data_IF_689005732368
#
_entry.id   IF_689005732368
#
_cell.length_a   1.000
_cell.length_b   1.000
_cell.length_c   1.000
_cell.angle_alpha   90.00
_cell.angle_beta   90.00
_cell.angle_gamma   90.00
#
_symmetry.space_group_name_H-M   'P 1'
#
loop_
_entity.id
_entity.type
_entity.pdbx_description
1 polymer ?
#
# COMPACT_ATOMS: atom_id res chain seq x y z
N UNK A 1 -21.83 1.63 7.25
CA UNK A 1 -20.69 2.65 7.93
C UNK A 1 -19.16 2.52 6.99
N UNK A 2 -18.79 3.46 6.65
CA UNK A 2 -17.91 4.05 5.86
C UNK A 2 -16.89 3.61 6.55
N UNK A 3 -15.83 2.42 5.96
CA UNK A 3 -14.45 2.07 6.14
C UNK A 3 -13.29 2.70 5.24
N UNK A 4 -12.48 3.27 5.66
CA UNK A 4 -11.48 4.48 5.00
C UNK A 4 -10.67 3.06 4.79
N UNK A 5 -10.18 2.48 5.40
CA UNK A 5 -9.16 1.31 4.67
C UNK A 5 -9.89 -0.11 4.83
N UNK A 6 -10.14 -0.87 4.09
CA UNK A 6 -10.93 -2.17 4.18
C UNK A 6 -9.32 -3.71 3.68
N UNK A 7 -9.58 -4.35 4.57
CA UNK A 7 -9.01 -5.26 5.26
C UNK A 7 -9.47 -6.82 4.72
N UNK A 8 -8.41 -7.20 4.08
CA UNK A 8 -8.60 -8.86 3.52
C UNK A 8 -7.29 -9.91 3.72
N UNK A 9 -7.54 -10.97 3.78
CA UNK A 9 -6.89 -11.44 3.97
C UNK A 9 -7.15 -13.02 2.97
N UNK A 10 -5.73 -13.02 2.23
CA UNK A 10 -5.61 -13.53 0.89
C UNK A 10 -4.57 -14.96 1.16
N UNK A 11 -4.83 -16.31 1.57
CA UNK A 11 -3.69 -17.30 2.65
C UNK A 11 -2.96 -16.15 3.36
N UNK A 12 -1.92 -16.11 3.23
CA UNK A 12 -0.84 -15.46 4.50
C UNK A 12 -0.62 -13.86 4.16
N UNK A 13 -1.55 -13.62 2.76
CA UNK A 13 -0.98 -12.09 2.35
C UNK A 13 -2.47 -11.25 3.12
N UNK A 14 -1.74 -9.99 3.09
CA UNK A 14 -2.71 -9.34 3.58
C UNK A 14 -3.29 -7.69 2.60
N UNK A 15 -3.95 -8.05 2.26
CA UNK A 15 -4.28 -6.92 1.09
C UNK A 15 -5.41 -5.91 2.21
N UNK A 16 -4.63 -4.53 1.80
CA UNK A 16 -5.06 -3.06 2.56
C UNK A 16 -6.00 -2.08 1.28
N UNK A 17 -6.50 -2.14 1.32
CA UNK A 17 -7.73 -1.09 0.36
C UNK A 17 -7.42 0.13 0.36
N UNK A 18 -7.13 0.76 -0.07
CA UNK A 18 -7.54 2.47 0.60
C UNK A 18 -8.91 2.85 -0.51
N UNK A 19 -9.38 2.98 0.57
CA UNK A 19 -11.08 3.05 0.24
C UNK A 19 -11.48 4.62 0.15
N UNK A 20 -10.45 5.58 -0.78
CA UNK A 20 -10.53 6.99 -0.38
C UNK A 20 -10.18 7.57 -2.25
N UNK A 21 -11.09 8.40 -2.11
CA UNK A 21 -10.40 9.16 -3.71
C UNK A 21 -9.08 9.95 -3.50
N UNK A 22 -8.65 10.22 -2.39
CA UNK A 22 -7.96 11.34 -1.98
C UNK A 22 -7.06 10.48 -0.39
N UNK A 23 -5.74 9.89 -0.33
CA UNK A 23 -4.95 10.19 0.11
C UNK A 23 -3.93 10.84 0.70
N UNK A 24 -3.97 11.68 1.63
CA UNK A 24 -3.27 12.98 1.77
C UNK A 24 -2.32 12.75 3.13
N UNK A 25 -1.97 13.90 3.48
CA UNK A 25 -1.71 14.20 5.24
C UNK A 25 -2.00 14.00 6.06
N UNK A 26 -3.81 14.10 6.09
CA UNK A 26 -4.52 13.96 6.80
C UNK A 26 -4.77 12.30 7.13
N UNK A 27 -4.70 11.16 6.35
CA UNK A 27 -4.88 10.14 6.36
C UNK A 27 -3.42 9.57 6.47
N UNK A 28 -2.45 9.85 5.94
CA UNK A 28 -1.10 9.43 6.29
C UNK A 28 -0.53 8.69 7.78
N UNK A 29 -0.70 9.34 8.85
CA UNK A 29 -0.61 8.66 10.02
C UNK A 29 -1.63 7.38 10.86
N UNK A 30 -2.62 8.00 10.06
CA UNK A 30 -4.12 6.88 10.36
C UNK A 30 -2.89 5.58 10.14
N UNK A 31 -3.18 5.49 8.18
CA UNK A 31 -2.47 4.82 7.65
C UNK A 31 -1.75 4.29 8.01
N UNK A 32 -0.39 4.63 8.17
CA UNK A 32 0.64 4.33 8.65
C UNK A 32 0.83 3.40 10.15
N UNK A 33 -0.12 3.48 10.81
CA UNK A 33 -0.74 3.00 11.82
C UNK A 33 -1.34 1.73 11.83
N UNK A 34 -1.99 1.49 10.70
CA UNK A 34 -3.03 0.38 10.07
C UNK A 34 -2.23 -0.86 9.51
N UNK A 35 -1.16 -0.14 8.77
CA UNK A 35 0.01 -1.18 7.89
C UNK A 35 1.13 -1.36 9.29
N UNK A 36 1.45 -1.12 10.00
CA UNK A 36 2.32 -0.84 11.30
C UNK A 36 1.92 -2.29 12.26
N UNK A 37 0.17 -1.87 12.17
CA UNK A 37 -0.49 -3.14 13.26
C UNK A 37 -0.41 -4.22 12.26
N UNK A 38 -0.58 -4.02 11.29
CA UNK A 38 -0.61 -5.42 10.42
C UNK A 38 0.91 -6.12 10.83
N UNK A 39 2.21 -5.68 10.33
CA UNK A 39 3.35 -5.78 10.21
C UNK A 39 3.60 -6.49 12.00
N UNK A 40 3.52 -5.75 12.98
CA UNK A 40 3.55 -6.09 14.58
C UNK A 40 2.66 -7.37 14.81
N UNK A 41 1.68 -7.62 14.20
CA UNK A 41 0.85 -8.78 14.22
C UNK A 41 1.39 -10.50 13.82
N UNK A 42 2.85 -9.43 12.86
CA UNK A 42 3.49 -10.95 12.37
C UNK A 42 3.23 -10.95 10.74
N UNK A 43 2.35 -10.36 9.78
CA UNK A 43 2.06 -10.30 8.70
C UNK A 43 3.33 -9.79 8.08
N UNK A 44 4.19 -10.30 6.88
CA UNK A 44 5.13 -10.18 6.20
C UNK A 44 4.93 -10.05 5.10
N UNK A 45 3.74 -10.56 4.39
CA UNK A 45 3.39 -10.13 2.98
C UNK A 45 1.90 -8.89 3.12
N UNK A 46 2.33 -8.35 2.40
CA UNK A 46 1.39 -7.15 2.50
C UNK A 46 0.93 -6.38 1.09
N UNK A 47 -0.12 -6.01 -0.04
CA UNK A 47 -0.72 -5.57 -1.08
C UNK A 47 -1.18 -3.95 -0.44
N UNK A 48 -0.81 -3.13 -1.23
CA UNK A 48 -1.56 -1.84 -0.77
C UNK A 48 -2.39 -1.63 -2.27
N UNK A 49 -3.49 -1.62 -2.42
CA UNK A 49 -4.83 -1.49 -3.46
C UNK A 49 -5.45 0.15 -3.22
N UNK A 50 -4.58 0.80 -4.07
CA UNK A 50 -5.01 1.78 -4.73
C UNK A 50 -5.91 2.26 -5.66
N UNK A 51 -6.43 0.84 -6.18
CA UNK A 51 -7.50 1.32 -7.56
C UNK A 51 -8.41 2.56 -7.32
N UNK A 52 -8.83 2.48 -6.03
CA UNK A 52 -9.75 3.05 -5.78
C UNK A 52 -9.41 4.73 -5.33
N UNK A 53 -8.36 4.99 -5.18
CA UNK A 53 -7.68 5.92 -5.18
C UNK A 53 -6.80 6.84 -6.18
N UNK A 54 -8.01 8.36 -6.63
CA UNK A 54 -7.06 9.04 -7.41
C UNK A 54 -6.12 9.79 -7.25
N UNK A 55 -5.77 10.29 -5.84
CA UNK A 55 -4.76 10.90 -5.80
C UNK A 55 -4.04 11.08 -4.24
N UNK A 56 -2.50 10.87 -4.71
CA UNK A 56 -2.26 11.02 -3.23
C UNK A 56 -1.11 11.89 -3.04
N UNK A 57 -0.50 12.24 -2.23
CA UNK A 57 0.24 13.31 -1.46
C UNK A 57 1.60 12.46 -1.12
N UNK A 58 2.74 13.85 -1.30
CA UNK A 58 3.70 12.93 -0.86
C UNK A 58 4.33 12.78 0.51
N UNK A 59 3.19 13.23 1.44
CA UNK A 59 2.99 12.76 3.12
C UNK A 59 2.42 11.32 3.01
N UNK A 60 1.52 11.12 2.29
CA UNK A 60 1.58 9.50 2.41
C UNK A 60 2.03 8.43 1.67
N UNK A 61 2.40 9.06 0.24
CA UNK A 61 3.51 8.25 -0.43
C UNK A 61 4.48 8.17 0.82
N UNK A 62 5.14 9.39 1.43
CA UNK A 62 6.07 8.55 2.89
C UNK A 62 5.86 8.06 3.45
N UNK A 63 4.39 8.06 4.05
CA UNK A 63 4.07 6.81 5.01
C UNK A 63 3.99 5.28 4.36
N UNK A 64 3.50 4.67 2.89
CA UNK A 64 3.92 3.63 2.40
C UNK A 64 5.16 3.50 2.00
N UNK A 65 6.20 4.49 1.80
CA UNK A 65 7.61 3.98 2.14
C UNK A 65 8.37 4.00 3.64
N UNK A 66 7.72 4.11 4.53
CA UNK A 66 8.34 3.76 6.04
C UNK A 66 7.75 2.24 6.23
N UNK A 67 6.40 2.48 5.78
CA UNK A 67 5.83 1.15 5.93
C UNK A 67 6.72 0.16 5.22
N UNK A 68 7.17 0.13 4.29
CA UNK A 68 8.00 -0.52 3.05
C UNK A 68 9.30 -1.18 4.11
N UNK A 69 9.84 -0.54 4.41
CA UNK A 69 11.34 0.08 5.02
C UNK A 69 11.03 -0.90 6.29
N UNK A 70 10.00 -0.84 7.31
CA UNK A 70 9.85 -1.57 8.35
C UNK A 70 9.22 -3.12 7.97
N UNK A 71 8.58 -3.04 7.23
CA UNK A 71 8.36 -4.56 7.19
C UNK A 71 9.52 -5.53 6.18
N UNK A 72 10.15 -4.96 5.41
CA UNK A 72 11.59 -5.26 4.88
C UNK A 72 12.77 -5.31 5.49
N UNK A 73 12.57 -4.78 6.88
CA UNK A 73 13.90 -5.35 7.71
C UNK A 73 13.44 -6.51 8.71
N UNK A 74 11.98 -6.75 8.62
CA UNK A 74 11.54 -8.08 9.40
C UNK A 74 11.71 -9.16 8.19
N UNK A 75 12.07 -8.99 6.79
CA UNK A 75 12.20 -10.42 6.00
C UNK A 75 10.89 -10.05 5.13
N UNK A 76 10.15 -8.98 5.18
CA UNK A 76 9.21 -9.14 4.51
C UNK A 76 8.93 -8.24 3.28
N UNK A 77 7.80 -8.13 2.68
CA UNK A 77 7.80 -7.07 1.76
C UNK A 77 6.24 -6.46 1.27
N UNK A 78 6.16 -5.37 0.80
CA UNK A 78 4.63 -4.52 0.24
C UNK A 78 4.94 -3.97 -1.04
N UNK A 79 3.59 -4.59 -1.65
CA UNK A 79 3.82 -4.60 -2.80
C UNK A 79 2.24 -3.74 -3.01
N UNK A 80 2.28 -2.74 -3.99
CA UNK A 80 1.45 -1.85 -4.41
C UNK A 80 0.83 -2.30 -6.05
N UNK A 81 -0.73 -1.52 -5.88
CA UNK A 81 -1.25 -2.09 -7.02
C UNK A 81 -2.20 -1.55 -7.47
N UNK A 82 -3.17 -1.02 -8.57
CA UNK A 82 -3.96 -0.55 -9.55
C UNK A 82 -4.08 0.83 -9.53
N UNK A 83 -3.14 1.74 -9.62
CA UNK A 83 -2.86 2.77 -10.30
C UNK A 83 -3.50 3.38 -11.13
N UNK A 84 -4.36 4.56 -10.37
CA UNK A 84 -5.04 5.83 -11.43
C UNK A 84 -3.75 6.78 -12.36
N UNK A 85 -4.72 7.49 -12.75
CA UNK A 85 -3.65 8.55 -13.56
C UNK A 85 -2.80 9.19 -12.89
N UNK A 86 -3.04 9.81 -11.97
CA UNK A 86 -2.40 11.20 -10.91
C UNK A 86 -1.57 10.14 -9.90
N UNK A 87 -1.87 9.30 -9.50
CA UNK A 87 -1.37 8.09 -8.39
C UNK A 87 0.03 7.85 -9.19
N UNK A 88 -0.34 7.24 -10.63
CA UNK A 88 0.72 6.69 -11.60
C UNK A 88 1.82 8.00 -12.02
N UNK A 89 1.24 8.83 -12.12
CA UNK A 89 2.28 9.86 -12.32
C UNK A 89 3.71 10.45 -11.44
N UNK A 90 2.67 10.67 -10.07
CA UNK A 90 3.15 11.24 -8.88
C UNK A 90 4.40 9.45 -8.36
N UNK A 91 4.10 8.48 -9.11
CA UNK A 91 4.81 7.00 -8.72
C UNK A 91 6.06 7.42 -9.40
N UNK A 92 5.90 7.62 -11.30
CA UNK A 92 6.91 7.94 -11.80
C UNK A 92 7.98 8.45 -11.73
N UNK A 93 7.15 9.95 -11.45
CA UNK A 93 7.90 11.26 -11.15
C UNK A 93 8.72 11.12 -10.11
N UNK A 94 8.15 10.58 -8.82
CA UNK A 94 9.12 10.47 -7.55
C UNK A 94 10.07 9.10 -7.82
N UNK A 95 10.25 8.72 -9.05
CA UNK A 95 11.05 7.78 -9.25
C UNK A 95 10.68 6.35 -7.92
N UNK A 96 9.50 6.15 -7.68
CA UNK A 96 9.61 4.56 -6.76
C UNK A 96 9.08 3.96 -7.16
N UNK A 97 8.94 3.55 -8.71
CA UNK A 97 9.20 2.59 -8.80
C UNK A 97 10.46 1.62 -9.00
N UNK A 98 11.28 2.44 -8.88
CA UNK A 98 12.30 1.66 -7.65
C UNK A 98 12.43 1.08 -6.02
N UNK A 99 11.65 1.75 -5.95
CA UNK A 99 11.42 1.08 -4.44
C UNK A 99 10.17 -0.01 -4.00
N UNK A 100 9.22 0.44 -4.80
CA UNK A 100 8.35 -0.69 -5.09
C UNK A 100 7.99 -1.30 -6.36
N UNK A 101 7.71 -2.92 -5.91
CA UNK A 101 6.84 -3.43 -6.91
C UNK A 101 5.60 -2.88 -7.06
N UNK A 102 5.03 -2.87 -8.16
CA UNK A 102 3.47 -2.63 -8.38
C UNK A 102 3.10 -3.35 -9.56
N UNK A 103 1.81 -3.89 -9.63
CA UNK A 103 0.61 -4.22 -10.29
C UNK A 103 -0.66 -4.00 -11.02
N UNK A 104 -1.01 -4.37 -11.67
CA UNK A 104 -2.03 -4.14 -12.30
C UNK A 104 -3.39 -4.11 -11.48
N UNK A 105 -3.56 -5.79 -10.80
CA UNK A 105 -4.70 -6.34 -10.21
C UNK A 105 -3.74 -6.45 -9.01
N UNK A 106 -4.47 -6.83 -7.56
CA UNK A 106 -4.69 -7.50 -6.46
C UNK A 106 -4.35 -8.95 -6.71
N UNK A 107 -4.98 -9.56 -7.54
CA UNK A 107 -4.30 -10.95 -8.03
C UNK A 107 -3.10 -11.32 -8.58
N UNK A 108 -2.55 -10.65 -9.06
CA UNK A 108 -1.56 -10.67 -9.87
C UNK A 108 -0.27 -10.02 -8.33
N UNK A 109 -0.70 -9.43 -7.45
CA UNK A 109 0.36 -8.55 -6.51
C UNK A 109 0.40 -10.19 -5.72
N UNK A 110 -0.96 -10.75 -5.19
CA UNK A 110 -0.85 -11.54 -4.02
C UNK A 110 0.19 -13.02 -5.16
N UNK A 111 -0.13 -13.19 -5.95
CA UNK A 111 0.19 -14.67 -6.84
C UNK A 111 1.77 -14.13 -6.98
N UNK A 112 2.49 -13.38 -6.71
CA UNK A 112 3.96 -13.24 -7.06
C UNK A 112 4.47 -12.84 -5.90
N UNK A 113 4.29 -13.41 -4.31
CA UNK A 113 4.62 -13.66 -3.36
C UNK A 113 4.93 -14.89 -3.24
N UNK A 114 4.31 -15.89 -4.41
CA UNK A 114 4.68 -17.17 -4.01
C UNK A 114 5.75 -17.94 -4.95
#
# INVERSE_FOLDING_TARGET
MFQEYIKEEVGDVVVEKVNLSRATLKEAEDFKRTLVRDIESGKKRIVVDLADCEFIDSTFLGALVVSLKRITALGGDLKLVGFQPNVRSMFELTRMYRVFESFETKEEAVASFN
#
